data_IF_025729832519
#
_entry.id   IF_025729832519
#
_cell.length_a   1.000
_cell.length_b   1.000
_cell.length_c   1.000
_cell.angle_alpha   90.00
_cell.angle_beta   90.00
_cell.angle_gamma   90.00
#
_symmetry.space_group_name_H-M   'P 1'
#
loop_
_entity.id
_entity.type
_entity.pdbx_description
1 polymer ?
#
# COMPACT_ATOMS: atom_id res chain seq x y z
N UNK A 1 -48.84 31.15 -1.63
CA UNK A 1 -48.22 31.00 -0.43
C UNK A 1 -47.48 29.60 0.00
N UNK A 2 -46.39 29.01 -0.37
CA UNK A 2 -45.64 27.97 -0.38
C UNK A 2 -44.97 27.32 0.85
N UNK A 3 -45.58 26.72 1.53
CA UNK A 3 -45.10 26.14 2.93
C UNK A 3 -43.90 25.39 2.38
N UNK A 4 -42.96 26.34 3.40
CA UNK A 4 -41.40 25.11 3.25
C UNK A 4 -41.65 24.60 4.69
N UNK A 5 -41.87 23.42 4.17
CA UNK A 5 -41.86 22.06 5.19
C UNK A 5 -40.69 22.46 5.40
N UNK A 6 -40.08 22.96 7.29
CA UNK A 6 -38.91 22.96 7.95
C UNK A 6 -38.15 21.54 7.77
N UNK A 7 -37.30 21.40 7.00
CA UNK A 7 -36.32 20.11 6.78
C UNK A 7 -35.54 20.10 8.50
N UNK A 8 -35.94 18.66 8.98
CA UNK A 8 -35.71 18.79 10.96
C UNK A 8 -34.23 18.95 10.39
N UNK A 9 -33.44 19.59 11.32
CA UNK A 9 -32.16 19.79 11.53
C UNK A 9 -31.47 18.65 11.40
N UNK A 10 -31.34 17.80 11.93
CA UNK A 10 -30.70 16.10 11.79
C UNK A 10 -30.17 15.98 10.09
N UNK A 11 -30.79 16.28 9.01
CA UNK A 11 -30.78 15.62 7.48
C UNK A 11 -29.75 16.55 7.25
N UNK A 12 -29.43 17.86 7.33
CA UNK A 12 -28.00 18.29 6.87
C UNK A 12 -26.99 17.58 7.23
N UNK A 13 -26.53 16.95 8.55
CA UNK A 13 -25.49 16.34 8.79
C UNK A 13 -25.01 14.90 8.37
N UNK A 14 -26.35 14.17 8.19
CA UNK A 14 -26.25 12.64 7.11
C UNK A 14 -25.92 13.36 5.75
N UNK A 15 -26.68 14.00 5.09
CA UNK A 15 -26.14 14.47 3.46
C UNK A 15 -24.70 14.86 3.79
N UNK A 16 -24.56 15.41 4.46
CA UNK A 16 -22.93 15.86 4.55
C UNK A 16 -21.73 14.76 4.68
N UNK A 17 -22.19 13.57 5.55
CA UNK A 17 -21.66 12.40 5.77
C UNK A 17 -21.34 11.59 4.04
N UNK A 18 -22.93 10.98 3.72
CA UNK A 18 -23.14 10.62 2.59
C UNK A 18 -22.35 11.63 1.25
N UNK A 19 -22.14 12.91 0.89
CA UNK A 19 -21.55 13.44 0.36
C UNK A 19 -19.90 13.47 0.40
N UNK A 20 -19.76 13.53 1.33
CA UNK A 20 -17.72 13.42 1.92
C UNK A 20 -18.00 11.50 1.11
N UNK A 21 -18.70 10.60 2.03
CA UNK A 21 -18.33 8.92 1.53
C UNK A 21 -18.58 8.87 -0.01
N UNK A 22 -19.00 9.57 -0.72
CA UNK A 22 -19.43 9.30 -2.22
C UNK A 22 -18.00 10.22 -3.35
N UNK A 23 -17.56 11.47 -2.78
CA UNK A 23 -16.40 12.00 -2.97
C UNK A 23 -15.16 11.59 -2.97
N UNK A 24 -14.61 10.85 -1.50
CA UNK A 24 -13.98 9.78 -0.46
C UNK A 24 -13.50 8.46 -1.97
N UNK A 25 -14.53 8.10 -2.66
CA UNK A 25 -14.97 6.88 -3.99
C UNK A 25 -14.66 5.59 -2.98
N UNK A 26 -15.41 5.84 -2.24
CA UNK A 26 -16.09 4.16 -1.21
C UNK A 26 -16.48 3.26 -2.52
N UNK A 27 -15.14 2.48 -3.21
CA UNK A 27 -15.92 1.43 -3.62
C UNK A 27 -16.07 0.06 -3.48
N UNK A 28 -17.44 -0.01 -2.78
CA UNK A 28 -18.16 -1.18 -2.61
C UNK A 28 -17.46 -2.21 -3.32
N UNK A 29 -16.36 -3.23 -2.77
CA UNK A 29 -15.61 -4.93 -2.93
C UNK A 29 -17.29 -5.19 -3.81
N UNK A 30 -18.16 -5.62 -4.49
CA UNK A 30 -18.83 -6.57 -4.47
C UNK A 30 -18.06 -7.89 -4.75
N UNK A 31 -18.76 -9.09 -3.59
CA UNK A 31 -18.03 -9.87 -4.11
C UNK A 31 -18.56 -10.66 -5.22
N UNK A 32 -17.25 -11.50 -6.45
CA UNK A 32 -17.58 -12.09 -6.99
C UNK A 32 -18.85 -13.05 -7.26
N UNK A 33 -19.46 -13.09 -7.86
CA UNK A 33 -20.89 -14.75 -7.68
C UNK A 33 -19.64 -16.08 -7.91
N UNK A 34 -19.92 -17.11 -7.05
CA UNK A 34 -19.66 -18.22 -7.14
C UNK A 34 -19.35 -19.04 -8.38
N UNK A 35 -18.23 -19.50 -8.71
CA UNK A 35 -18.17 -19.81 -9.96
C UNK A 35 -18.65 -21.13 -9.85
N UNK A 36 -19.21 -21.69 -11.00
CA UNK A 36 -19.67 -23.46 -11.51
C UNK A 36 -18.42 -24.16 -11.90
N UNK A 37 -18.25 -25.28 -11.01
CA UNK A 37 -17.10 -26.22 -10.59
C UNK A 37 -17.40 -26.99 -12.09
N UNK A 38 -16.36 -26.48 -13.61
CA UNK A 38 -16.58 -27.37 -14.36
C UNK A 38 -15.06 -27.99 -14.94
N UNK A 39 -14.97 -29.30 -15.43
CA UNK A 39 -13.47 -29.68 -15.60
C UNK A 39 -12.39 -29.09 -15.97
N UNK A 40 -11.56 -29.07 -16.28
CA UNK A 40 -9.97 -28.58 -16.80
C UNK A 40 -9.62 -29.54 -18.28
N UNK A 41 -9.34 -28.96 -19.18
CA UNK A 41 -8.80 -29.98 -20.48
C UNK A 41 -7.03 -29.01 -19.73
N UNK A 42 -6.37 -30.78 -20.59
CA UNK A 42 -5.11 -30.95 -20.77
C UNK A 42 -4.39 -30.54 -21.21
N UNK A 43 -2.94 -30.26 -21.41
CA UNK A 43 -1.88 -29.55 -22.22
C UNK A 43 -1.15 -30.50 -22.66
N UNK A 44 -0.12 -29.97 -23.99
CA UNK A 44 0.64 -30.80 -24.72
C UNK A 44 2.03 -30.61 -24.47
N UNK A 45 2.44 -32.02 -24.36
CA UNK A 45 4.56 -32.13 -23.93
C UNK A 45 5.31 -31.40 -24.92
N UNK A 46 6.10 -30.77 -24.55
CA UNK A 46 7.48 -30.24 -25.39
C UNK A 46 8.74 -30.79 -25.17
N UNK A 47 9.28 -30.83 -26.09
CA UNK A 47 10.72 -32.13 -26.22
C UNK A 47 12.13 -30.82 -25.56
N UNK A 48 12.98 -31.78 -24.96
CA UNK A 48 14.15 -32.17 -24.31
C UNK A 48 15.15 -31.27 -24.82
N UNK A 49 15.66 -30.21 -23.98
CA UNK A 49 17.01 -29.16 -24.27
C UNK A 49 18.16 -29.45 -23.61
N UNK A 50 19.15 -29.59 -23.87
CA UNK A 50 20.68 -30.15 -23.53
C UNK A 50 20.99 -29.56 -22.01
N UNK A 51 20.92 -30.42 -21.16
CA UNK A 51 21.77 -30.05 -20.29
C UNK A 51 23.00 -29.28 -20.13
N UNK A 52 22.89 -28.32 -19.57
CA UNK A 52 24.05 -27.69 -19.11
C UNK A 52 24.69 -27.93 -17.68
N UNK A 53 26.12 -28.17 -17.69
CA UNK A 53 26.52 -28.58 -16.16
C UNK A 53 26.52 -27.81 -14.70
N UNK A 54 25.73 -27.37 -13.64
CA UNK A 54 25.78 -26.75 -12.34
C UNK A 54 27.30 -26.08 -12.21
N UNK A 55 27.41 -25.14 -11.62
CA UNK A 55 28.49 -24.32 -11.10
C UNK A 55 28.63 -24.91 -9.85
N UNK A 56 29.68 -24.77 -9.26
CA UNK A 56 30.52 -25.39 -8.26
C UNK A 56 29.68 -24.85 -7.09
N UNK A 57 29.50 -25.58 -6.18
CA UNK A 57 28.39 -25.08 -4.68
C UNK A 57 29.10 -25.00 -3.71
N UNK A 58 29.06 -23.64 -3.53
CA UNK A 58 29.32 -23.14 -2.17
C UNK A 58 29.09 -23.25 -1.15
N UNK A 59 29.13 -24.91 -0.45
CA UNK A 59 28.83 -24.85 1.03
C UNK A 59 28.66 -23.66 2.17
N UNK A 60 27.63 -23.15 2.27
CA UNK A 60 27.48 -22.32 3.48
C UNK A 60 25.60 -22.58 3.96
N UNK A 61 25.64 -22.86 4.96
CA UNK A 61 24.24 -23.40 5.69
C UNK A 61 23.67 -24.27 5.42
N UNK A 62 24.02 -25.68 6.32
CA UNK A 62 23.42 -26.52 6.94
C UNK A 62 22.40 -26.17 8.20
N UNK A 63 20.84 -26.68 7.76
CA UNK A 63 20.33 -26.28 9.12
C UNK A 63 19.83 -25.02 9.25
N UNK A 64 18.50 -25.10 8.22
CA UNK A 64 16.96 -24.52 8.61
C UNK A 64 16.21 -25.49 7.50
N UNK A 65 15.56 -26.56 7.90
CA UNK A 65 14.59 -26.76 6.88
C UNK A 65 13.48 -26.39 7.27
N UNK A 66 13.04 -25.86 6.26
CA UNK A 66 11.55 -25.42 5.76
C UNK A 66 10.67 -26.28 6.07
N UNK A 67 9.43 -26.12 6.34
CA UNK A 67 8.46 -26.98 6.31
C UNK A 67 7.73 -26.98 4.35
N UNK A 68 7.69 -28.38 4.30
CA UNK A 68 6.86 -28.04 2.86
C UNK A 68 5.91 -26.94 2.39
N UNK A 69 6.11 -26.34 1.22
CA UNK A 69 5.26 -25.15 1.05
C UNK A 69 5.10 -25.80 -0.24
N UNK A 70 3.59 -26.13 -0.98
CA UNK A 70 3.05 -26.67 -1.67
C UNK A 70 3.11 -25.87 -3.18
N UNK A 71 3.21 -26.54 -3.86
CA UNK A 71 4.25 -26.09 -5.33
C UNK A 71 2.89 -24.69 -5.99
N UNK A 72 3.77 -23.53 -5.98
CA UNK A 72 3.28 -22.88 -6.40
C UNK A 72 3.76 -22.78 -7.54
N UNK A 73 2.87 -22.75 -8.65
CA UNK A 73 3.46 -22.47 -10.48
C UNK A 73 4.31 -21.40 -10.46
N UNK A 74 5.22 -21.60 -12.04
CA UNK A 74 5.88 -20.46 -12.17
C UNK A 74 5.13 -19.49 -12.70
N UNK A 75 4.82 -18.59 -12.13
CA UNK A 75 4.79 -16.96 -12.71
C UNK A 75 5.70 -16.85 -13.71
N UNK A 76 5.38 -16.80 -15.37
CA UNK A 76 6.05 -16.00 -15.83
C UNK A 76 6.72 -14.47 -15.75
N UNK A 77 7.29 -14.35 -15.59
CA UNK A 77 7.59 -12.34 -14.71
C UNK A 77 7.79 -12.25 -16.43
N UNK A 78 7.31 -11.17 -16.70
CA UNK A 78 7.27 -10.48 -18.00
C UNK A 78 8.38 -9.23 -17.37
N UNK A 79 9.81 -9.04 -17.71
CA UNK A 79 10.82 -8.42 -17.78
C UNK A 79 10.52 -7.35 -18.45
N UNK A 80 9.27 -6.60 -18.42
CA UNK A 80 9.81 -5.84 -19.08
C UNK A 80 10.66 -5.00 -18.82
N UNK A 81 11.95 -4.60 -19.25
CA UNK A 81 13.06 -3.46 -19.62
C UNK A 81 12.28 -2.33 -19.51
N UNK A 82 12.25 -1.46 -18.58
CA UNK A 82 11.63 0.05 -18.40
C UNK A 82 12.81 1.09 -19.25
N UNK A 83 11.82 1.09 -19.99
CA UNK A 83 12.47 2.43 -21.52
C UNK A 83 12.55 3.65 -20.41
N UNK A 84 13.95 3.77 -20.30
CA UNK A 84 14.53 4.72 -19.65
C UNK A 84 13.97 5.83 -20.44
N UNK A 85 13.62 7.13 -19.67
CA UNK A 85 12.89 8.31 -20.22
C UNK A 85 14.11 9.47 -20.15
N UNK A 86 13.82 9.87 -21.34
CA UNK A 86 15.30 11.15 -21.91
C UNK A 86 15.03 11.68 -20.76
N UNK A 87 16.35 12.71 -20.77
CA UNK A 87 16.63 13.80 -19.69
C UNK A 87 15.60 14.45 -20.04
N UNK A 88 14.61 14.98 -19.35
CA UNK A 88 13.70 16.30 -18.82
C UNK A 88 14.87 17.48 -19.53
N UNK A 89 13.93 18.50 -20.18
CA UNK A 89 15.29 19.87 -20.28
C UNK A 89 14.89 20.44 -19.18
N UNK A 90 15.69 21.60 -18.77
CA UNK A 90 16.02 22.25 -17.38
C UNK A 90 14.89 22.64 -17.34
N UNK A 91 14.26 23.23 -16.21
CA UNK A 91 13.06 24.03 -16.09
C UNK A 91 13.08 25.60 -16.26
N UNK A 92 12.41 26.26 -17.29
CA UNK A 92 12.72 27.73 -17.34
C UNK A 92 12.69 28.59 -15.78
N UNK A 93 13.64 28.90 -15.73
CA UNK A 93 13.44 30.28 -14.48
C UNK A 93 12.23 30.65 -13.68
N UNK A 94 11.68 30.19 -12.76
CA UNK A 94 10.63 30.30 -12.46
C UNK A 94 11.10 32.15 -11.57
N UNK A 95 9.47 32.84 -11.98
CA UNK A 95 9.15 34.06 -10.77
C UNK A 95 9.53 34.47 -9.56
N UNK A 96 10.56 34.61 -8.90
CA UNK A 96 10.03 34.65 -8.06
C UNK A 96 9.66 35.51 -7.12
N UNK A 97 8.46 34.91 -6.94
CA UNK A 97 7.10 35.32 -5.90
C UNK A 97 8.07 36.06 -4.33
N UNK A 98 7.50 37.24 -4.11
CA UNK A 98 7.95 37.40 -3.09
C UNK A 98 7.04 37.04 -1.69
N UNK A 99 8.40 36.44 -0.88
CA UNK A 99 7.38 35.73 0.37
C UNK A 99 7.03 36.75 0.97
N UNK A 100 5.64 36.37 1.24
CA UNK A 100 4.54 36.89 2.19
C UNK A 100 4.75 36.19 3.12
N UNK A 101 5.59 36.90 4.69
CA UNK A 101 5.30 36.14 5.81
C UNK A 101 4.48 35.65 6.11
N UNK A 102 4.23 34.39 6.38
CA UNK A 102 3.30 33.70 6.97
C UNK A 102 2.94 33.91 8.39
N UNK A 103 1.26 34.36 8.47
CA UNK A 103 1.51 34.30 10.07
C UNK A 103 1.74 32.59 11.58
N UNK A 104 1.96 33.42 12.23
CA UNK A 104 2.68 32.74 13.28
C UNK A 104 1.47 31.00 13.10
N UNK A 105 1.86 30.52 13.27
CA UNK A 105 1.33 28.76 13.40
C UNK A 105 1.02 28.40 14.82
N UNK A 106 -0.42 28.44 15.41
CA UNK A 106 -0.75 28.20 16.61
C UNK A 106 0.06 26.99 17.02
N UNK A 107 0.53 26.53 17.98
CA UNK A 107 0.86 25.42 19.06
C UNK A 107 -0.15 24.43 19.05
N UNK A 108 0.27 23.55 18.56
CA UNK A 108 -0.51 21.94 18.61
C UNK A 108 0.17 21.36 20.05
N UNK A 109 -1.07 20.82 20.50
CA UNK A 109 -0.65 20.00 21.83
C UNK A 109 0.31 19.35 21.04
N UNK A 110 1.12 18.48 22.62
CA UNK A 110 1.98 17.94 22.65
C UNK A 110 1.39 16.59 21.75
N UNK A 111 2.37 15.81 20.67
CA UNK A 111 1.94 14.93 19.55
C UNK A 111 1.44 13.28 20.46
N UNK A 112 0.39 13.09 20.22
CA UNK A 112 0.48 11.41 20.75
C UNK A 112 1.57 10.99 20.68
N UNK A 113 1.93 9.44 21.72
CA UNK A 113 2.96 8.76 21.42
C UNK A 113 2.72 7.73 20.19
N UNK A 114 3.21 8.13 19.08
CA UNK A 114 3.17 7.18 18.29
C UNK A 114 3.33 5.71 18.21
N UNK A 115 4.58 5.67 18.53
CA UNK A 115 5.34 4.49 19.17
C UNK A 115 4.27 3.33 20.35
N UNK A 116 3.86 4.17 21.25
CA UNK A 116 3.34 3.85 22.10
C UNK A 116 1.49 2.75 21.38
N UNK A 117 1.18 4.04 20.59
CA UNK A 117 0.27 3.35 19.62
C UNK A 117 0.70 2.24 18.34
N UNK A 118 1.79 1.86 17.93
CA UNK A 118 2.08 1.19 17.26
C UNK A 118 2.33 -0.23 18.47
N UNK A 119 2.62 -0.36 19.61
CA UNK A 119 2.80 -1.05 20.54
C UNK A 119 1.26 -1.87 20.74
N UNK A 120 0.34 -1.10 21.21
CA UNK A 120 -1.09 -1.49 21.70
C UNK A 120 -1.58 -1.64 20.14
N UNK A 121 -1.95 -0.95 18.71
CA UNK A 121 -2.95 -1.33 18.43
C UNK A 121 -1.80 -1.64 17.12
N UNK A 122 -0.62 -1.48 16.78
CA UNK A 122 0.26 -1.82 15.12
C UNK A 122 0.71 -3.10 15.34
N UNK A 123 0.25 -3.57 16.51
CA UNK A 123 0.91 -5.59 16.76
C UNK A 123 2.45 -5.20 17.07
N UNK A 124 3.25 -4.20 17.28
CA UNK A 124 4.71 -4.33 17.54
C UNK A 124 5.02 -4.88 18.88
N UNK A 125 5.44 -5.96 18.91
CA UNK A 125 6.26 -6.24 20.23
C UNK A 125 6.61 -5.54 21.08
N UNK A 126 6.71 -5.07 22.27
CA UNK A 126 7.22 -4.29 23.29
C UNK A 126 8.83 -4.12 22.80
N UNK A 127 9.83 -3.21 23.02
CA UNK A 127 10.41 -3.84 23.04
C UNK A 127 11.51 -3.73 21.38
N UNK A 128 10.48 -4.35 20.23
CA UNK A 128 10.78 -4.60 19.41
C UNK A 128 11.24 -3.83 18.20
N UNK A 129 12.28 -4.23 17.03
CA UNK A 129 13.39 -3.18 16.33
C UNK A 129 12.13 -2.12 15.58
N UNK A 130 11.08 -2.20 15.12
CA UNK A 130 10.22 -2.09 15.08
C UNK A 130 9.90 -0.22 15.63
N UNK A 131 9.47 -0.79 17.28
CA UNK A 131 9.04 0.30 18.33
C UNK A 131 10.16 1.12 18.49
N UNK A 132 11.95 0.68 18.73
CA UNK A 132 13.37 0.99 18.64
C UNK A 132 13.47 1.97 17.67
N UNK A 133 12.98 1.99 16.46
CA UNK A 133 13.29 2.76 14.87
C UNK A 133 12.02 3.93 15.41
N UNK A 134 11.08 3.80 15.74
CA UNK A 134 10.20 4.64 16.04
C UNK A 134 10.38 5.48 17.12
N UNK A 135 10.83 5.18 18.43
CA UNK A 135 12.00 6.39 19.08
C UNK A 135 12.53 7.16 19.05
N UNK A 136 13.68 6.38 18.27
CA UNK A 136 14.87 7.43 17.48
C UNK A 136 14.68 8.52 16.70
N UNK A 137 13.37 7.75 15.46
CA UNK A 137 13.05 9.31 14.72
C UNK A 137 11.91 10.09 15.43
N UNK A 138 10.91 9.47 16.26
CA UNK A 138 10.04 10.52 16.61
C UNK A 138 9.43 10.79 18.28
N UNK A 139 10.54 10.13 19.02
CA UNK A 139 10.46 10.71 20.53
C UNK A 139 10.81 12.14 20.48
N UNK A 140 10.18 12.72 20.99
CA UNK A 140 10.73 14.39 21.08
C UNK A 140 11.91 14.51 22.70
#
# INVERSE_FOLDING_TARGET
MAGVRGIPLFVAPVFAICAVCALAGCTTVSAPPPRPSGPSPTAPERPDEAAVPPPPARRVLATTHPAASPPHAPRTEHHHSPIRPAPAPPPAPHPRTRRTVAPARPSLPAAPDVCGLGEEYGGWAPGSQAASICREEYSP
#
